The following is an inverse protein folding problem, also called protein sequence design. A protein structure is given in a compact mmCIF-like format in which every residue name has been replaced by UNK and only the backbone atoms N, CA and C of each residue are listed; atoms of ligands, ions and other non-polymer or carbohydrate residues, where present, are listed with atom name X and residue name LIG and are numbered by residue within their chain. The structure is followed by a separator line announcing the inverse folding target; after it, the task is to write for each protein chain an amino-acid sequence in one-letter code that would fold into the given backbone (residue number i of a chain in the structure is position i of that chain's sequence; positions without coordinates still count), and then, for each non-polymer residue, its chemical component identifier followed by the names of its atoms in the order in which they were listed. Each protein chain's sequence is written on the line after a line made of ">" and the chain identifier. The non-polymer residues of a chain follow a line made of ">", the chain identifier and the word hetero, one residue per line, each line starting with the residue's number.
data_IF_359676017250
#
_entry.id   IF_359676017250
#
_cell.length_a   1.000
_cell.length_b   1.000
_cell.length_c   1.000
_cell.angle_alpha   90.00
_cell.angle_beta   90.00
_cell.angle_gamma   90.00
#
_symmetry.space_group_name_H-M   'P 1'
#
loop_
_entity.id
_entity.type
_entity.pdbx_description
1 polymer ?
#
# COMPACT_ATOMS: atom_id res chain seq x y z
N UNK A 1 3.42 -19.27 -3.44
CA UNK A 1 3.00 -18.12 -3.27
C UNK A 1 1.71 -18.52 -2.92
N UNK A 2 0.53 -17.35 -2.03
CA UNK A 2 -0.38 -17.80 -1.64
C UNK A 2 -1.77 -16.74 -1.90
N UNK A 3 -1.72 -16.18 -2.96
CA UNK A 3 -2.62 -14.76 -3.85
C UNK A 3 -4.03 -14.96 -3.56
N UNK A 4 -4.63 -14.06 -3.27
CA UNK A 4 -6.11 -13.61 -3.39
C UNK A 4 -6.74 -12.53 -4.17
N UNK A 5 -8.01 -13.21 -4.75
CA UNK A 5 -8.95 -11.89 -5.05
C UNK A 5 -10.05 -11.96 -3.79
N UNK A 6 -10.32 -10.24 -3.56
CA UNK A 6 -11.47 -10.12 -2.14
C UNK A 6 -11.89 -8.76 -3.25
N UNK A 7 -13.35 -8.66 -2.82
CA UNK A 7 -13.81 -7.17 -2.99
C UNK A 7 -13.45 -6.14 -2.16
N UNK A 8 -12.93 -5.07 -1.98
CA UNK A 8 -12.81 -3.97 -0.98
C UNK A 8 -13.81 -2.97 -1.08
N UNK A 9 -14.58 -2.74 -2.61
CA UNK A 9 -15.52 -1.74 -2.44
C UNK A 9 -16.23 -2.04 -3.26
N UNK A 10 -17.69 -1.22 -3.27
CA UNK A 10 -18.85 -1.47 -4.54
C UNK A 10 -19.31 -0.29 -4.77
N UNK A 11 -19.60 0.11 -6.27
CA UNK A 11 -19.90 1.12 -6.51
C UNK A 11 -21.72 1.03 -6.85
N UNK A 12 -22.04 1.70 -5.64
CA UNK A 12 -23.85 2.13 -5.53
C UNK A 12 -24.38 3.41 -6.04
N UNK A 13 -25.01 3.89 -6.89
CA UNK A 13 -25.75 5.03 -7.60
C UNK A 13 -24.44 6.02 -7.69
N UNK A 14 -23.58 5.47 -7.99
CA UNK A 14 -21.92 6.53 -8.72
C UNK A 14 -21.57 6.80 -7.16
N UNK A 15 -21.34 5.93 -6.51
CA UNK A 15 -20.18 6.56 -4.66
C UNK A 15 -19.67 4.65 -5.00
N UNK A 16 -18.60 4.98 -4.46
CA UNK A 16 -17.72 4.19 -4.29
C UNK A 16 -18.02 3.48 -2.59
N UNK A 17 -18.87 2.39 -2.12
CA UNK A 17 -19.35 1.99 -0.92
C UNK A 17 -17.86 1.01 -0.29
N UNK A 18 -16.84 0.93 0.86
CA UNK A 18 -16.29 0.34 0.92
C UNK A 18 -16.87 -1.10 1.51
N UNK A 19 -16.37 -2.39 1.48
CA UNK A 19 -16.52 -3.33 2.28
C UNK A 19 -15.49 -4.03 2.77
N UNK A 20 -15.78 -4.57 3.90
CA UNK A 20 -14.77 -5.41 4.51
C UNK A 20 -15.77 -6.92 5.14
N UNK A 21 -14.82 -7.91 5.11
CA UNK A 21 -14.60 -9.40 4.98
C UNK A 21 -14.26 -9.18 6.84
N UNK A 22 -14.95 -9.79 7.35
CA UNK A 22 -14.53 -10.37 8.84
C UNK A 22 -14.19 -11.60 8.92
N UNK A 23 -12.95 -11.79 9.77
CA UNK A 23 -12.99 -13.54 10.30
C UNK A 23 -12.39 -13.48 11.52
N UNK A 24 -12.37 -14.82 12.37
CA UNK A 24 -11.83 -14.78 13.78
C UNK A 24 -10.63 -14.60 13.66
N UNK A 25 -10.03 -14.96 12.51
CA UNK A 25 -8.67 -14.84 12.39
C UNK A 25 -8.31 -13.48 12.09
N UNK A 26 -7.65 -12.36 12.78
CA UNK A 26 -7.10 -11.37 12.46
C UNK A 26 -6.40 -11.07 11.27
N UNK A 27 -5.66 -11.52 10.90
CA UNK A 27 -4.99 -11.46 9.48
C UNK A 27 -5.48 -11.63 7.91
N UNK A 28 -7.14 -12.51 8.49
CA UNK A 28 -8.06 -12.77 7.37
C UNK A 28 -8.91 -11.51 7.12
N UNK A 29 -8.88 -10.79 8.21
CA UNK A 29 -9.70 -8.93 8.04
C UNK A 29 -9.07 -8.34 6.62
N UNK A 30 -10.22 -8.10 5.58
CA UNK A 30 -9.86 -7.19 4.76
C UNK A 30 -9.52 -5.53 4.81
N UNK A 31 -8.72 -5.00 3.92
CA UNK A 31 -8.73 -3.51 4.14
C UNK A 31 -9.64 -3.04 3.05
N UNK A 32 -10.40 -2.13 3.77
CA UNK A 32 -11.76 -1.81 2.99
C UNK A 32 -11.34 -0.55 1.91
N UNK A 33 -11.82 -0.46 0.97
CA UNK A 33 -11.90 0.30 0.01
C UNK A 33 -11.43 0.58 -1.11
N UNK A 34 -11.84 1.41 -2.19
CA UNK A 34 -10.97 1.72 -3.75
C UNK A 34 -9.24 2.18 -2.83
N UNK A 35 -8.33 1.60 -3.40
CA UNK A 35 -7.06 2.01 -2.79
C UNK A 35 -5.87 2.03 -3.41
N UNK A 36 -4.90 2.92 -3.19
CA UNK A 36 -3.52 3.20 -3.95
C UNK A 36 -2.37 2.65 -3.22
N UNK A 37 -1.55 2.05 -3.61
CA UNK A 37 -0.20 2.22 -3.38
C UNK A 37 0.80 2.73 -3.22
N UNK A 38 1.83 3.43 -2.36
CA UNK A 38 2.89 4.64 -2.64
C UNK A 38 3.73 3.73 -2.05
N UNK A 39 5.08 4.27 -2.74
CA UNK A 39 6.23 3.19 -2.11
C UNK A 39 6.73 5.03 -1.69
N UNK A 40 7.36 5.08 -0.66
CA UNK A 40 8.37 6.17 -0.01
C UNK A 40 9.84 6.05 0.04
N UNK A 41 10.61 7.14 -0.73
CA UNK A 41 12.23 6.81 -0.27
C UNK A 41 12.49 7.68 0.15
N UNK A 42 13.17 7.49 0.93
CA UNK A 42 14.73 8.94 2.10
C UNK A 42 14.89 9.75 0.89
N UNK A 43 15.68 10.52 1.36
CA UNK A 43 16.77 11.40 0.73
C UNK A 43 17.90 10.76 0.59
N UNK A 44 18.21 9.41 0.40
CA UNK A 44 19.06 8.22 -0.33
C UNK A 44 18.70 7.84 -1.34
N UNK A 45 17.19 8.09 -1.72
CA UNK A 45 16.44 7.28 -2.91
C UNK A 45 16.50 5.45 -2.44
N UNK A 46 16.34 5.30 -1.46
CA UNK A 46 16.40 3.91 -0.69
C UNK A 46 15.07 4.04 0.01
N UNK A 47 14.48 2.84 -0.69
CA UNK A 47 12.93 2.69 -0.06
C UNK A 47 12.31 1.85 1.20
N UNK A 48 11.72 2.88 2.15
CA UNK A 48 11.80 2.86 3.57
C UNK A 48 10.05 2.25 4.20
N UNK A 49 9.41 2.82 3.20
CA UNK A 49 8.18 2.02 2.99
C UNK A 49 6.70 1.86 2.01
N UNK A 50 6.15 1.04 2.09
CA UNK A 50 4.80 0.90 1.31
C UNK A 50 3.88 1.18 2.52
N UNK A 51 2.78 2.66 1.46
CA UNK A 51 1.71 3.13 2.24
C UNK A 51 0.73 2.52 1.71
N UNK A 52 -0.47 2.07 2.09
CA UNK A 52 -1.78 1.62 1.38
C UNK A 52 -2.50 2.97 1.76
N UNK A 53 -3.48 3.51 0.96
CA UNK A 53 -4.34 4.64 1.17
C UNK A 53 -5.40 4.26 0.19
N UNK A 54 -6.04 5.29 0.36
CA UNK A 54 -7.28 5.45 -0.15
C UNK A 54 -6.99 6.15 -1.92
N UNK A 55 -7.74 6.13 -2.88
CA UNK A 55 -7.73 6.54 -3.85
C UNK A 55 -7.47 8.16 -3.90
N UNK A 56 -8.73 8.75 -3.12
CA UNK A 56 -8.50 9.98 -2.69
C UNK A 56 -7.65 10.91 -2.16
N UNK A 57 -7.17 10.11 -1.45
CA UNK A 57 -5.92 11.12 -0.76
C UNK A 57 -4.59 11.19 -1.31
N UNK A 58 -4.17 12.55 -0.75
CA UNK A 58 -2.52 12.62 -1.31
C UNK A 58 -2.08 13.02 -0.31
N UNK A 59 -0.55 12.92 -0.89
CA UNK A 59 0.65 12.88 0.58
C UNK A 59 1.61 14.33 -0.46
N UNK A 60 1.51 15.59 0.81
CA UNK A 60 2.16 16.46 0.27
C UNK A 60 3.20 16.06 0.83
N UNK A 61 4.39 16.22 0.09
CA UNK A 61 5.66 15.85 0.59
C UNK A 61 6.78 17.11 0.35
N UNK A 62 6.34 18.42 0.44
CA UNK A 62 6.51 19.45 1.05
C UNK A 62 6.19 19.46 2.83
N UNK A 63 5.47 18.34 3.42
CA UNK A 63 5.37 18.25 4.74
C UNK A 63 6.13 17.40 5.73
N UNK A 64 6.21 17.10 7.01
CA UNK A 64 6.72 15.66 7.22
C UNK A 64 5.68 14.83 7.12
N UNK A 65 5.32 13.47 6.84
CA UNK A 65 4.49 12.28 6.86
C UNK A 65 5.24 11.69 7.74
N UNK A 66 3.85 11.12 9.01
CA UNK A 66 4.42 10.07 9.56
C UNK A 66 3.58 9.37 9.20
N UNK A 67 4.09 7.93 9.56
CA UNK A 67 3.70 6.56 9.10
C UNK A 67 3.72 5.81 10.35
N UNK A 68 3.05 4.45 10.57
CA UNK A 68 3.11 3.63 11.74
C UNK A 68 2.36 2.37 11.43
N UNK A 69 3.05 1.60 12.10
CA UNK A 69 2.17 -0.23 12.00
C UNK A 69 1.40 -0.13 12.41
N UNK A 70 0.12 -0.59 11.73
CA UNK A 70 -1.55 -0.73 11.47
C UNK A 70 -1.30 -1.52 13.08
N UNK A 71 -0.79 -2.92 13.56
CA UNK A 71 -0.90 -3.58 14.15
C UNK A 71 -0.23 -2.73 15.92
N UNK A 72 1.01 -2.60 15.62
CA UNK A 72 1.80 -2.09 16.87
C UNK A 72 1.77 -0.38 16.52
N UNK A 73 0.58 0.44 16.78
CA UNK A 73 0.33 1.87 16.81
C UNK A 73 1.10 2.80 17.02
N UNK A 74 1.79 2.24 18.44
CA UNK A 74 2.95 3.28 18.92
C UNK A 74 3.82 3.30 17.96
N UNK A 75 4.64 2.18 17.30
CA UNK A 75 5.81 2.95 16.85
C UNK A 75 5.82 2.86 15.78
N UNK A 76 5.68 4.78 15.33
CA UNK A 76 5.55 5.81 14.88
C UNK A 76 6.84 6.19 13.98
N UNK A 77 7.20 6.54 12.64
CA UNK A 77 8.32 6.89 12.07
C UNK A 77 7.88 8.44 11.67
N UNK A 78 8.46 9.76 11.59
CA UNK A 78 8.39 10.42 10.65
C UNK A 78 9.29 11.09 9.90
N UNK A 79 8.80 11.45 8.41
CA UNK A 79 9.23 11.25 7.39
C UNK A 79 9.47 12.71 7.15
N UNK A 80 10.64 13.46 7.00
CA UNK A 80 10.88 15.13 6.88
C UNK A 80 11.49 15.38 4.89
N UNK A 81 12.12 14.41 4.68
CA UNK A 81 13.20 14.81 2.94
C UNK A 81 13.05 13.16 2.64
N UNK A 82 11.74 13.02 1.67
CA UNK A 82 11.29 11.89 1.18
C UNK A 82 10.53 12.06 -0.04
N UNK A 83 10.49 11.04 -0.99
CA UNK A 83 9.75 11.12 -2.23
C UNK A 83 9.23 9.61 -2.24
N UNK A 84 7.92 9.79 -2.94
CA UNK A 84 6.72 8.96 -3.11
C UNK A 84 6.66 8.72 -4.89
N UNK A 85 6.46 7.28 -4.85
CA UNK A 85 5.64 7.00 -6.29
C UNK A 85 4.59 5.66 -6.00
N UNK A 86 3.42 5.96 -6.69
CA UNK A 86 2.52 5.05 -6.80
C UNK A 86 3.05 4.13 -7.51
N UNK A 87 2.67 2.65 -7.31
CA UNK A 87 2.93 1.54 -7.59
C UNK A 87 2.01 0.87 -8.30
N UNK A 88 0.60 1.64 -8.61
CA UNK A 88 -0.62 0.39 -9.02
C UNK A 88 -0.36 1.39 -10.47
N UNK A 89 0.07 1.14 -11.47
CA UNK A 89 -0.01 1.72 -13.01
C UNK A 89 -1.31 0.72 -13.66
N UNK A 90 -2.70 1.76 -14.49
CA UNK A 90 -3.42 1.68 -15.25
C UNK A 90 -2.74 0.67 -16.43
N UNK A 91 -3.04 -0.82 -16.48
CA UNK A 91 -3.00 -1.29 -17.53
C UNK A 91 -4.14 -1.71 -18.63
N UNK A 92 -5.39 -2.00 -18.10
CA UNK A 92 -6.40 -2.22 -19.39
C UNK A 92 -7.52 -0.22 -18.63
N UNK A 93 -8.23 0.58 -19.85
CA UNK A 93 -9.13 0.88 -19.32
C UNK A 93 -10.32 0.78 -20.09
N UNK A 94 -11.46 1.18 -20.00
CA UNK A 94 -12.94 0.69 -20.39
C UNK A 94 -12.29 -0.74 -21.91
N UNK A 95 -11.89 -1.85 -21.31
CA UNK A 95 -11.24 -3.13 -22.18
C UNK A 95 -10.68 -2.56 -23.20
N UNK A 96 -9.56 -1.50 -22.83
CA UNK A 96 -8.60 -1.09 -23.98
C UNK A 96 -7.24 -1.21 -23.33
N UNK A 97 -6.10 -1.79 -24.13
CA UNK A 97 -4.76 -1.60 -22.89
C UNK A 97 -4.59 -0.94 -23.07
N UNK A 98 -3.70 0.08 -21.94
CA UNK A 98 -3.17 1.41 -22.45
C UNK A 98 -1.72 1.50 -21.80
N UNK A 99 -1.47 0.27 -21.62
CA UNK A 99 -0.13 -0.09 -21.39
C UNK A 99 1.09 -0.35 -21.80
N UNK A 100 2.34 -0.10 -22.52
CA UNK A 100 3.20 -0.42 -23.32
C UNK A 100 3.82 -1.49 -22.55
N UNK A 101 3.58 -3.02 -23.11
CA UNK A 101 4.25 -3.66 -22.13
C UNK A 101 6.33 -3.99 -22.64
N UNK A 102 7.08 -3.27 -21.84
CA UNK A 102 8.14 -3.78 -21.84
C UNK A 102 8.60 -4.43 -22.04
N UNK A 103 9.65 -4.50 -23.32
CA UNK A 103 10.51 -6.00 -23.68
C UNK A 103 11.23 -6.51 -22.28
N UNK A 104 11.97 -7.80 -22.42
CA UNK A 104 12.61 -8.63 -21.73
C UNK A 104 13.81 -7.84 -20.94
N UNK A 105 14.36 -7.10 -21.30
CA UNK A 105 15.79 -6.95 -20.90
C UNK A 105 15.26 -5.24 -20.22
N UNK A 106 14.21 -4.71 -20.70
CA UNK A 106 14.06 -3.20 -19.76
C UNK A 106 13.54 -3.75 -18.36
N UNK A 107 12.75 -5.16 -18.58
CA UNK A 107 12.06 -5.70 -16.99
C UNK A 107 13.28 -5.99 -16.51
N UNK A 108 14.47 -6.46 -16.89
CA UNK A 108 15.95 -7.45 -16.18
C UNK A 108 16.42 -5.70 -15.59
N UNK A 109 16.66 -4.98 -16.11
CA UNK A 109 16.92 -3.78 -15.83
C UNK A 109 15.98 -3.06 -14.57
N UNK A 110 14.70 -2.59 -15.10
CA UNK A 110 14.14 -2.21 -13.80
C UNK A 110 13.82 -2.93 -12.56
N UNK A 111 14.01 -4.32 -12.16
CA UNK A 111 14.19 -5.53 -11.80
C UNK A 111 15.33 -5.50 -10.84
N UNK A 112 16.43 -4.95 -11.16
CA UNK A 112 17.65 -4.23 -10.88
C UNK A 112 18.13 -3.45 -9.48
N UNK A 113 17.01 -2.40 -10.60
CA UNK A 113 17.54 -0.74 -10.38
C UNK A 113 16.04 -0.99 -8.84
N UNK A 114 15.15 -1.70 -9.31
CA UNK A 114 14.16 -1.50 -7.73
C UNK A 114 14.70 -2.28 -6.77
N UNK A 115 15.82 -3.63 -6.65
CA UNK A 115 16.76 -4.26 -5.79
C UNK A 115 17.61 -3.17 -5.25
N UNK A 116 18.10 -2.21 -6.06
CA UNK A 116 19.01 -1.60 -5.53
C UNK A 116 18.39 -0.27 -4.81
N UNK A 117 17.15 -0.09 -4.72
CA UNK A 117 16.66 1.07 -4.07
C UNK A 117 16.21 0.48 -1.98
N UNK A 118 16.47 -0.96 -2.26
CA UNK A 118 16.17 -1.68 -0.88
C UNK A 118 17.69 -1.50 -0.41
N UNK A 119 17.21 -1.53 1.19
CA UNK A 119 18.71 -1.64 1.98
C UNK A 119 19.20 -3.24 2.56
N UNK A 120 20.56 -3.65 2.47
CA UNK A 120 20.91 -4.64 2.36
C UNK A 120 20.28 -5.72 3.43
N UNK A 121 19.69 -5.35 4.57
CA UNK A 121 18.65 -5.66 5.47
C UNK A 121 17.90 -6.36 5.14
N UNK A 122 16.92 -6.12 4.04
CA UNK A 122 15.66 -6.30 3.45
C UNK A 122 16.19 -7.60 2.09
N UNK A 123 17.48 -7.73 1.50
CA UNK A 123 18.22 -8.41 0.51
C UNK A 123 18.68 -9.63 1.53
N UNK A 124 18.54 -9.75 2.81
CA UNK A 124 18.92 -11.22 3.31
C UNK A 124 18.64 -12.17 2.99
N UNK A 125 19.04 -13.44 2.38
CA UNK A 125 17.94 -14.71 2.34
C UNK A 125 17.97 -15.35 3.48
N UNK A 126 18.64 -15.08 4.66
CA UNK A 126 18.50 -15.36 6.25
C UNK A 126 18.00 -14.44 7.10
N UNK A 127 17.04 -14.31 7.75
CA UNK A 127 16.31 -13.32 8.82
C UNK A 127 16.67 -12.31 8.25
N UNK A 128 16.15 -11.57 7.35
CA UNK A 128 15.67 -10.79 6.59
C UNK A 128 14.74 -9.86 7.28
N UNK A 129 14.82 -8.56 7.52
CA UNK A 129 14.38 -7.03 8.29
C UNK A 129 12.98 -7.33 7.12
N UNK A 130 11.63 -7.33 7.82
CA UNK A 130 10.33 -7.34 7.62
C UNK A 130 10.42 -5.86 6.99
N UNK A 131 9.93 -5.07 5.69
CA UNK A 131 9.52 -4.41 4.54
C UNK A 131 8.43 -3.73 5.27
N UNK A 132 8.33 -2.72 5.42
CA UNK A 132 7.18 -2.06 6.24
C UNK A 132 6.14 -1.79 5.08
N UNK A 133 4.88 -2.35 5.63
CA UNK A 133 3.72 -2.42 4.90
C UNK A 133 2.55 -1.42 5.50
N UNK A 134 2.45 -0.18 5.65
CA UNK A 134 1.67 0.83 6.61
C UNK A 134 0.16 1.03 6.28
N UNK A 135 -0.81 1.29 6.73
CA UNK A 135 -1.80 2.29 6.54
C UNK A 135 -2.08 3.42 6.52
N UNK A 136 -2.68 4.17 5.73
CA UNK A 136 -2.43 5.87 5.71
C UNK A 136 -3.66 6.09 6.78
N UNK A 137 -3.55 7.18 7.82
CA UNK A 137 -4.83 7.28 9.02
C UNK A 137 -6.43 7.28 8.61
N UNK A 138 -6.24 7.48 7.44
CA UNK A 138 -7.90 7.85 7.01
C UNK A 138 -8.46 5.96 6.64
N UNK A 139 -7.32 5.27 5.60
CA UNK A 139 -7.55 4.25 5.59
C UNK A 139 -7.91 3.19 6.67
N UNK A 140 -6.92 3.69 7.92
CA UNK A 140 -6.62 2.94 9.41
C UNK A 140 -8.16 2.79 9.88
N UNK A 141 -8.49 4.22 10.15
CA UNK A 141 -9.63 4.71 10.44
C UNK A 141 -10.79 4.46 9.89
N UNK A 142 -11.03 4.17 8.62
CA UNK A 142 -11.73 3.58 7.99
C UNK A 142 -11.76 2.06 8.70
N UNK A 143 -11.23 1.40 8.55
CA UNK A 143 -11.10 0.15 8.87
C UNK A 143 -11.33 -0.42 10.20
N UNK A 144 -11.07 0.22 11.22
CA UNK A 144 -11.58 0.53 12.62
C UNK A 144 -13.00 0.75 12.71
N UNK A 145 -13.53 1.78 11.87
CA UNK A 145 -15.20 2.09 11.77
C UNK A 145 -15.88 0.93 11.82
N UNK A 146 -15.71 0.50 10.36
CA UNK A 146 -16.46 -0.93 9.37
C UNK A 146 -16.73 -1.90 10.75
N UNK A 147 -15.30 -2.31 11.46
CA UNK A 147 -14.95 -3.51 12.31
C UNK A 147 -15.79 -3.06 13.57
N UNK A 148 -16.19 -2.06 14.27
CA UNK A 148 -16.78 -1.42 15.17
C UNK A 148 -18.26 -1.46 14.88
N UNK A 149 -18.69 -1.31 13.36
CA UNK A 149 -19.64 -1.51 13.39
C UNK A 149 -20.32 -3.04 12.91
N UNK A 150 -20.21 -3.82 12.64
CA UNK A 150 -20.23 -5.08 12.66
C UNK A 150 -19.95 -6.11 14.07
N UNK A 151 -19.21 -5.27 14.71
CA UNK A 151 -18.68 -5.88 15.88
C UNK A 151 -20.64 -5.27 17.62
N UNK A 152 -20.99 -4.43 16.85
CA UNK A 152 -22.07 -3.77 17.90
C UNK A 152 -23.53 -4.71 17.63
N UNK A 153 -23.22 -5.23 16.57
CA UNK A 153 -24.92 -6.45 15.71
C UNK A 153 -24.28 -7.72 16.73
#
# INVERSE_FOLDING_TARGET
>A
LGGVYKMSAEEVNGRMLPKIKISENPEKITNPGYKKVVRIYNGRKKSVADLIMLEEEEIDTGKPLTIFDPVDTWKKMTLRNYSVRELLVPVFKNGQCVYKCPDLPDIQAYAKRELDTLWEEYKRLTNPHVFKVDLSQKLYDLKQKLLRQYSAD
#
